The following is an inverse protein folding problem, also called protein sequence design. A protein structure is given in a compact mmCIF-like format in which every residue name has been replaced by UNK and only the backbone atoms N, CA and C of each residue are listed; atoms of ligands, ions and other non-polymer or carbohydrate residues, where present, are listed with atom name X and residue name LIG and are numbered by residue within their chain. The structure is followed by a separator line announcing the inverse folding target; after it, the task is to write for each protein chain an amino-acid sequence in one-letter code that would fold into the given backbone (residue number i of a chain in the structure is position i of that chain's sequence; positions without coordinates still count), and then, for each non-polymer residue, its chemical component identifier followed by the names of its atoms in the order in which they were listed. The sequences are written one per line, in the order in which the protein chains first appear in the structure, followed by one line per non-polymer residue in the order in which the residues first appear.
data_IF_912957537076
#
_entry.id   IF_912957537076
#
_cell.length_a   1.000
_cell.length_b   1.000
_cell.length_c   1.000
_cell.angle_alpha   90.00
_cell.angle_beta   90.00
_cell.angle_gamma   90.00
#
_symmetry.space_group_name_H-M   'P 1'
#
loop_
_entity.id
_entity.type
_entity.pdbx_description
1 polymer ?
#
# COMPACT_ATOMS: atom_id res chain seq x y z
N UNK A 1 20.25 -8.68 4.53
CA UNK A 1 21.69 -9.09 4.30
C UNK A 1 22.25 -8.84 2.94
N UNK A 2 23.41 -8.23 3.26
CA UNK A 2 24.43 -7.38 2.18
C UNK A 2 24.91 -8.93 1.20
N UNK A 3 25.06 -8.84 0.12
CA UNK A 3 26.01 -10.36 -0.18
C UNK A 3 26.43 -10.23 -1.70
N UNK A 4 28.29 -9.60 -1.75
CA UNK A 4 28.69 -9.23 -2.44
C UNK A 4 28.88 -10.58 -3.30
N UNK A 5 29.09 -10.20 -5.00
CA UNK A 5 28.86 -11.21 -5.78
C UNK A 5 30.75 -11.49 -6.35
N UNK A 6 31.09 -12.58 -6.91
CA UNK A 6 32.40 -12.86 -7.12
C UNK A 6 33.31 -11.69 -8.33
N UNK A 7 31.52 -11.03 -8.65
CA UNK A 7 32.68 -9.50 -9.69
C UNK A 7 32.52 -8.66 -8.80
N UNK A 8 32.30 -8.21 -7.88
CA UNK A 8 32.19 -6.77 -6.98
C UNK A 8 31.31 -6.05 -7.22
N UNK A 9 29.96 -6.49 -7.87
CA UNK A 9 29.01 -6.08 -8.67
C UNK A 9 28.36 -5.74 -7.30
N UNK A 10 27.66 -4.89 -6.85
CA UNK A 10 26.41 -4.21 -5.82
C UNK A 10 25.25 -5.03 -6.67
N UNK A 11 25.11 -6.04 -6.44
CA UNK A 11 23.24 -6.69 -6.97
C UNK A 11 22.50 -6.18 -5.98
N UNK A 12 21.62 -4.76 -5.56
CA UNK A 12 20.80 -4.70 -5.28
C UNK A 12 19.78 -5.43 -5.29
N UNK A 13 19.59 -6.74 -4.10
CA UNK A 13 19.31 -7.67 -4.43
C UNK A 13 17.74 -7.53 -4.10
N UNK A 14 16.58 -7.12 -4.84
CA UNK A 14 15.99 -7.66 -5.03
C UNK A 14 14.59 -5.47 -4.43
N UNK A 15 14.52 -5.57 -5.74
CA UNK A 15 13.01 -4.88 -5.82
C UNK A 15 12.17 -6.15 -5.31
N UNK A 16 12.26 -6.37 -4.03
CA UNK A 16 10.97 -7.36 -4.11
C UNK A 16 9.16 -6.65 -4.04
N UNK A 17 8.92 -7.23 -5.68
CA UNK A 17 8.06 -7.52 -6.05
C UNK A 17 6.66 -7.04 -4.90
N UNK A 18 6.50 -5.95 -4.69
CA UNK A 18 5.66 -5.28 -3.60
C UNK A 18 4.16 -5.41 -4.21
N UNK A 19 3.97 -6.13 -5.29
CA UNK A 19 2.74 -6.68 -5.86
C UNK A 19 1.98 -7.66 -4.66
N UNK A 20 0.74 -7.79 -4.45
CA UNK A 20 -0.14 -7.90 -3.31
C UNK A 20 -0.96 -8.82 -4.49
N UNK A 21 -0.62 -10.41 -4.22
CA UNK A 21 -1.32 -11.35 -4.76
C UNK A 21 -2.90 -11.60 -4.17
N UNK A 22 -3.65 -11.66 -5.54
CA UNK A 22 -5.04 -12.59 -5.15
C UNK A 22 -5.43 -13.17 -3.71
N UNK A 23 -5.52 -13.34 -2.71
CA UNK A 23 -6.23 -14.35 -1.91
C UNK A 23 -5.03 -13.90 -0.52
N UNK A 24 -4.21 -12.86 -1.11
CA UNK A 24 -3.27 -12.29 -0.02
C UNK A 24 -4.14 -11.65 1.31
N UNK A 25 -3.88 -11.62 2.78
CA UNK A 25 -4.51 -11.15 3.70
C UNK A 25 -3.72 -9.50 3.87
N UNK A 26 -4.16 -8.41 4.23
CA UNK A 26 -3.97 -7.20 4.68
C UNK A 26 -4.28 -7.27 6.19
N UNK A 27 -3.40 -7.49 7.38
CA UNK A 27 -3.71 -7.28 8.60
C UNK A 27 -4.40 -7.71 9.26
N UNK A 28 -4.81 -9.07 8.54
CA UNK A 28 -5.37 -10.42 8.54
C UNK A 28 -7.21 -9.95 8.48
N UNK A 29 -7.13 -8.92 7.50
CA UNK A 29 -8.48 -8.56 7.55
C UNK A 29 -9.45 -8.01 6.09
N UNK A 30 -8.21 -7.49 5.70
CA UNK A 30 -8.45 -7.48 4.12
C UNK A 30 -8.07 -8.13 2.67
N UNK A 31 -8.76 -8.96 2.33
CA UNK A 31 -8.56 -9.88 1.02
C UNK A 31 -8.29 -9.09 0.36
N UNK A 32 -6.71 -9.86 -0.44
CA UNK A 32 -7.20 -8.66 -1.66
C UNK A 32 -7.82 -9.88 -3.14
N UNK A 33 -8.47 -9.39 -3.64
CA UNK A 33 -9.38 -9.53 -4.94
C UNK A 33 -8.60 -9.35 -6.03
N UNK A 34 -8.02 -8.47 -6.39
CA UNK A 34 -7.10 -8.34 -7.84
C UNK A 34 -6.46 -6.90 -7.48
N UNK A 35 -5.38 -6.87 -8.48
CA UNK A 35 -5.30 -5.23 -8.63
C UNK A 35 -5.92 -4.69 -9.66
N UNK A 36 -6.27 -3.16 -9.30
CA UNK A 36 -6.98 -2.22 -10.19
C UNK A 36 -6.04 -1.51 -11.15
N UNK A 37 -5.10 -1.05 -10.39
CA UNK A 37 -3.89 -0.42 -11.39
C UNK A 37 -2.35 -0.07 -10.51
N UNK A 38 -1.87 0.47 -11.40
CA UNK A 38 -0.27 1.24 -10.60
C UNK A 38 0.09 2.34 -11.24
N UNK A 39 0.72 3.23 -10.05
CA UNK A 39 0.77 4.50 -10.71
C UNK A 39 2.81 4.33 -10.50
N UNK A 40 3.45 5.56 -10.45
CA UNK A 40 4.85 5.75 -9.96
C UNK A 40 5.03 5.47 -8.56
N UNK A 41 4.22 5.94 -7.28
CA UNK A 41 4.15 6.10 -5.99
C UNK A 41 3.65 5.27 -5.45
N UNK A 42 2.47 4.50 -5.73
CA UNK A 42 1.32 3.71 -5.42
C UNK A 42 0.72 2.72 -6.32
N UNK A 43 0.21 1.25 -5.69
CA UNK A 43 -0.47 0.68 -6.40
C UNK A 43 -1.97 0.19 -5.95
N UNK A 44 -2.89 -0.06 -6.54
CA UNK A 44 -4.54 0.20 -5.98
C UNK A 44 -5.17 -1.29 -6.36
N UNK A 45 -5.63 -1.81 -5.02
CA UNK A 45 -6.03 -3.50 -5.36
C UNK A 45 -7.57 -2.91 -5.10
N UNK A 46 -8.12 -4.32 -5.54
CA UNK A 46 -9.75 -4.38 -4.66
C UNK A 46 -9.17 -5.50 -3.69
N UNK A 47 -10.05 -5.08 -2.62
CA UNK A 47 -9.69 -5.82 -1.49
C UNK A 47 -11.56 -6.50 -0.80
N UNK A 48 -11.58 -7.15 -0.08
CA UNK A 48 -12.63 -7.41 0.67
C UNK A 48 -12.16 -7.40 2.44
N UNK A 49 -13.10 -6.72 2.60
CA UNK A 49 -13.63 -6.72 4.17
C UNK A 49 -13.75 -7.49 5.21
N UNK A 50 -13.03 -8.48 5.65
CA UNK A 50 -13.72 -9.55 6.44
C UNK A 50 -14.40 -9.55 7.62
N UNK A 51 -13.85 -8.28 8.23
CA UNK A 51 -14.97 -8.20 9.68
C UNK A 51 -15.85 -7.32 9.52
N UNK A 52 -15.87 -6.69 8.03
CA UNK A 52 -17.38 -6.25 7.55
C UNK A 52 -18.29 -7.00 6.38
N UNK A 53 -18.25 -8.08 6.62
CA UNK A 53 -18.92 -8.81 6.17
C UNK A 53 -18.53 -9.46 4.84
N UNK A 54 -17.26 -8.93 4.13
CA UNK A 54 -16.80 -9.00 3.20
C UNK A 54 -17.04 -7.97 2.11
N UNK A 55 -17.42 -6.64 2.58
CA UNK A 55 -17.22 -5.65 2.26
C UNK A 55 -16.12 -5.09 1.06
N UNK A 56 -16.78 -4.75 -0.01
CA UNK A 56 -15.57 -4.46 -1.22
C UNK A 56 -15.44 -2.81 -0.85
N UNK A 57 -13.45 -2.99 -1.06
CA UNK A 57 -13.16 -1.66 -0.55
C UNK A 57 -11.88 -1.40 -1.95
N UNK A 58 -11.39 -0.35 -2.16
CA UNK A 58 -10.04 -0.18 -3.02
C UNK A 58 -8.84 0.25 -1.51
N UNK A 59 -7.88 -0.47 -1.79
CA UNK A 59 -6.56 -0.38 -0.89
C UNK A 59 -5.28 0.17 -1.64
N UNK A 60 -4.97 1.39 -1.61
CA UNK A 60 -3.83 1.87 -2.53
C UNK A 60 -2.94 1.74 -1.61
N UNK A 61 -1.76 0.91 -1.94
CA UNK A 61 -0.66 0.91 -1.16
C UNK A 61 0.28 1.68 -1.98
N UNK A 62 1.36 2.49 -0.95
CA UNK A 62 2.55 3.06 -1.70
C UNK A 62 4.15 2.47 -1.34
N UNK A 63 4.48 2.54 -2.41
CA UNK A 63 5.97 1.85 -2.69
C UNK A 63 7.07 2.56 -1.24
N UNK A 64 6.80 1.66 -0.29
CA UNK A 64 7.89 2.27 0.76
C UNK A 64 9.43 1.66 0.82
N UNK A 65 10.18 1.51 0.33
CA UNK A 65 11.68 1.04 0.62
C UNK A 65 11.85 1.20 2.00
N UNK A 66 12.31 0.27 2.75
CA UNK A 66 13.02 0.70 4.09
C UNK A 66 14.05 1.65 4.13
N UNK A 67 15.10 2.01 3.17
CA UNK A 67 15.90 2.85 2.97
C UNK A 67 15.60 4.27 2.43
N UNK A 68 14.25 4.53 2.57
CA UNK A 68 13.24 5.94 2.22
C UNK A 68 13.46 6.39 3.36
N UNK A 69 14.00 7.82 3.14
CA UNK A 69 14.64 8.60 4.34
C UNK A 69 13.66 9.04 5.39
N UNK A 70 13.58 9.73 6.39
CA UNK A 70 12.28 9.62 7.11
C UNK A 70 11.26 10.80 6.63
N UNK A 71 12.16 11.95 6.08
CA UNK A 71 11.41 12.85 5.25
C UNK A 71 10.45 12.51 4.40
N UNK A 72 10.50 11.30 3.48
CA UNK A 72 9.81 11.14 2.15
C UNK A 72 8.55 10.21 3.38
N UNK A 73 8.89 9.42 4.45
CA UNK A 73 7.89 9.02 5.05
C UNK A 73 6.81 9.95 5.52
N UNK A 74 7.36 11.38 6.19
CA UNK A 74 7.28 12.28 6.84
C UNK A 74 5.73 12.65 5.95
N UNK A 75 6.76 12.90 4.49
CA UNK A 75 5.77 13.92 3.67
C UNK A 75 4.94 13.01 2.86
N UNK A 76 4.68 11.72 2.50
CA UNK A 76 3.69 10.26 2.02
C UNK A 76 2.39 10.31 3.14
N UNK A 77 3.17 10.35 4.20
CA UNK A 77 1.66 10.39 6.01
C UNK A 77 0.99 11.96 6.13
N UNK A 78 1.71 12.90 5.87
CA UNK A 78 1.29 14.27 5.89
C UNK A 78 -0.04 14.26 4.60
N UNK A 79 0.74 13.77 3.65
CA UNK A 79 -0.47 13.74 2.06
C UNK A 79 -1.55 12.89 2.38
N UNK A 80 -1.66 11.50 2.52
CA UNK A 80 -2.85 10.93 3.27
C UNK A 80 -3.38 11.52 4.28
N UNK A 81 -2.89 11.85 5.14
CA UNK A 81 -3.94 12.79 6.06
C UNK A 81 -4.23 13.43 5.83
N UNK A 82 -3.86 14.65 5.13
CA UNK A 82 -4.70 15.55 4.37
C UNK A 82 -5.57 15.33 3.56
N UNK A 83 -5.57 13.93 2.83
CA UNK A 83 -6.65 13.45 2.17
C UNK A 83 -7.81 12.67 2.63
N UNK A 84 -7.19 12.18 4.07
CA UNK A 84 -8.32 11.59 5.22
C UNK A 84 -9.49 12.16 5.28
N UNK A 85 -8.97 13.99 5.36
CA UNK A 85 -10.13 14.81 6.18
C UNK A 85 -11.20 15.12 5.29
N UNK A 86 -10.87 14.70 3.86
CA UNK A 86 -11.88 15.85 2.95
C UNK A 86 -13.31 14.09 2.42
N UNK A 87 -14.64 14.61 3.01
CA UNK A 87 -15.76 13.79 2.69
C UNK A 87 -16.43 14.47 1.58
N UNK A 88 -16.97 14.29 0.43
CA UNK A 88 -17.49 15.04 -0.33
C UNK A 88 -18.31 13.99 -1.10
N UNK A 89 -19.18 13.99 -1.80
CA UNK A 89 -20.03 13.32 -2.72
C UNK A 89 -19.52 12.82 -3.87
N UNK A 90 -18.26 13.41 -4.23
CA UNK A 90 -17.58 13.41 -5.36
C UNK A 90 -16.53 12.57 -5.70
N UNK A 91 -16.05 12.40 -3.92
CA UNK A 91 -14.58 11.99 -3.30
C UNK A 91 -14.71 10.85 -3.21
N UNK A 92 -14.29 9.56 -3.42
CA UNK A 92 -14.01 8.04 -2.59
C UNK A 92 -13.75 8.70 -1.03
N UNK A 93 -14.51 7.86 -0.27
CA UNK A 93 -15.06 7.69 1.10
C UNK A 93 -13.89 7.08 1.78
N UNK A 94 -13.09 7.88 2.25
CA UNK A 94 -11.79 7.26 3.33
C UNK A 94 -12.50 6.75 4.17
N UNK A 95 -11.90 5.05 4.60
CA UNK A 95 -12.13 4.61 5.84
C UNK A 95 -10.87 4.68 6.65
N UNK A 96 -9.93 4.03 6.48
CA UNK A 96 -8.81 4.25 7.40
C UNK A 96 -7.28 4.47 6.73
N UNK A 97 -6.44 4.53 7.58
CA UNK A 97 -5.05 4.24 7.12
C UNK A 97 -4.00 3.20 7.30
N UNK A 98 -3.23 1.98 6.48
CA UNK A 98 -2.95 1.26 7.18
C UNK A 98 -1.67 1.46 7.35
N UNK A 99 -0.36 1.46 8.53
CA UNK A 99 0.69 1.84 8.66
C UNK A 99 1.27 0.31 9.48
N UNK A 100 2.04 -0.62 8.83
CA UNK A 100 3.08 -1.79 9.24
C UNK A 100 4.24 -1.63 8.91
N UNK A 101 5.70 -2.52 9.18
CA UNK A 101 7.00 -2.47 8.41
C UNK A 101 6.78 -2.48 7.19
N UNK A 102 5.85 -2.87 6.67
CA UNK A 102 6.29 -3.34 4.81
C UNK A 102 5.10 -2.60 4.29
N UNK A 103 3.78 -1.99 5.21
CA UNK A 103 2.70 -1.70 3.69
C UNK A 103 2.07 -0.27 4.61
N UNK A 104 2.43 0.99 3.54
CA UNK A 104 1.89 1.81 3.87
C UNK A 104 0.37 2.26 3.55
N UNK A 105 -0.49 2.14 3.69
CA UNK A 105 -2.07 2.20 2.58
C UNK A 105 -3.16 2.86 2.95
N UNK A 106 -4.04 3.29 2.02
CA UNK A 106 -5.14 3.87 2.28
C UNK A 106 -6.15 3.16 1.98
N UNK A 107 -7.14 2.45 2.53
CA UNK A 107 -8.57 1.77 2.62
C UNK A 107 -9.98 3.34 2.14
N UNK A 108 -10.57 3.05 1.03
CA UNK A 108 -11.36 3.98 0.72
C UNK A 108 -12.27 2.95 -0.13
N UNK A 109 -13.33 3.32 -0.08
CA UNK A 109 -14.65 3.05 -0.92
C UNK A 109 -14.18 2.59 -1.83
N UNK A 110 -14.99 1.53 -2.16
CA UNK A 110 -14.96 1.14 -4.11
C UNK A 110 -15.88 1.53 -4.35
N UNK A 111 -15.89 2.52 -5.88
CA UNK A 111 -17.38 2.54 -6.49
C UNK A 111 -17.49 2.41 -7.93
#
# INVERSE_FOLDING_TARGET
METIDENGEFHESRDLRFELEPGQLIENRYEVVKKLGSGATASVYKCKDKLLGNLEVAIKIFRYNKNLSEEVVTRLSREIWASFGINHGNVARFYECIRNENILGLVMEYI
#
